data_IF_769887204822
#
_entry.id   IF_769887204822
#
_cell.length_a   1.000
_cell.length_b   1.000
_cell.length_c   1.000
_cell.angle_alpha   90.00
_cell.angle_beta   90.00
_cell.angle_gamma   90.00
#
_symmetry.space_group_name_H-M   'P 1'
#
loop_
_entity.id
_entity.type
_entity.pdbx_description
1 polymer ?
#
# COMPACT_ATOMS: atom_id res chain seq x y z
N UNK A 1 29.81 6.40 -6.22
CA UNK A 1 28.76 5.99 -7.07
C UNK A 1 28.87 5.69 -8.14
N UNK A 2 29.67 5.89 -8.78
CA UNK A 2 30.52 5.24 -10.25
C UNK A 2 30.56 3.73 -10.39
N UNK A 3 31.60 3.17 -9.39
CA UNK A 3 31.84 2.00 -9.83
C UNK A 3 30.46 1.01 -9.66
N UNK A 4 29.63 1.27 -8.49
CA UNK A 4 28.20 0.37 -8.97
C UNK A 4 27.42 0.44 -9.86
N UNK A 5 27.37 2.11 -10.83
CA UNK A 5 27.01 1.98 -12.16
C UNK A 5 27.33 1.24 -13.27
N UNK A 6 28.64 1.47 -12.88
CA UNK A 6 29.73 0.99 -13.71
C UNK A 6 29.63 -0.78 -14.60
N UNK A 7 29.57 -1.12 -12.81
CA UNK A 7 29.15 -2.30 -12.57
C UNK A 7 27.59 -3.23 -12.84
N UNK A 8 26.98 -2.86 -13.37
CA UNK A 8 25.78 -3.08 -14.03
C UNK A 8 25.28 -2.86 -15.16
N UNK A 9 25.39 -4.45 -15.65
CA UNK A 9 25.20 -4.76 -17.52
C UNK A 9 23.19 -4.90 -17.48
N UNK A 10 22.88 -4.34 -18.24
CA UNK A 10 21.47 -4.28 -19.03
C UNK A 10 21.19 -5.38 -19.32
N UNK A 11 20.96 -6.65 -19.12
CA UNK A 11 20.58 -8.07 -19.70
C UNK A 11 19.70 -7.64 -21.20
N UNK A 12 20.02 -8.08 -22.11
CA UNK A 12 19.69 -8.22 -23.74
C UNK A 12 18.21 -8.24 -23.43
N UNK A 13 16.95 -9.16 -22.62
CA UNK A 13 16.06 -9.39 -22.37
C UNK A 13 15.22 -8.76 -23.23
N UNK A 14 13.50 -9.32 -23.66
CA UNK A 14 13.16 -8.42 -24.21
C UNK A 14 12.39 -6.97 -23.26
N UNK A 15 11.92 -6.17 -23.90
CA UNK A 15 11.39 -4.81 -23.24
C UNK A 15 10.49 -4.98 -22.12
N UNK A 16 10.71 -4.55 -20.52
CA UNK A 16 9.82 -4.53 -19.66
C UNK A 16 8.50 -4.06 -20.24
N UNK A 17 7.61 -4.84 -20.46
CA UNK A 17 6.11 -4.27 -21.03
C UNK A 17 5.30 -3.35 -19.34
N UNK A 18 4.24 -2.49 -19.30
CA UNK A 18 3.54 -2.44 -18.71
C UNK A 18 2.77 -3.56 -17.70
N UNK A 19 2.68 -4.64 -18.53
CA UNK A 19 2.32 -5.88 -17.76
C UNK A 19 2.78 -6.63 -16.65
N UNK A 20 4.20 -6.17 -16.88
CA UNK A 20 5.24 -6.81 -15.93
C UNK A 20 5.80 -6.03 -14.69
N UNK A 21 4.99 -4.70 -14.62
CA UNK A 21 5.25 -3.62 -13.74
C UNK A 21 4.60 -3.70 -12.22
N UNK A 22 5.02 -3.24 -11.22
CA UNK A 22 4.15 -3.51 -9.87
C UNK A 22 2.94 -3.10 -10.10
N UNK A 23 1.44 -4.29 -10.47
CA UNK A 23 0.46 -4.06 -10.27
C UNK A 23 0.18 -4.34 -9.30
N UNK A 24 -0.91 -2.91 -8.75
CA UNK A 24 -1.52 -3.08 -7.06
C UNK A 24 -2.46 -4.51 -6.42
N UNK A 25 -3.11 -5.33 -7.95
CA UNK A 25 -4.15 -5.97 -7.22
C UNK A 25 -3.56 -7.15 -7.13
N UNK A 26 -2.44 -7.72 -8.39
CA UNK A 26 -1.71 -8.95 -8.04
C UNK A 26 -0.80 -8.83 -7.15
N UNK A 27 0.01 -7.53 -6.39
CA UNK A 27 1.11 -7.84 -5.63
C UNK A 27 0.69 -7.19 -4.36
N UNK A 28 -0.15 -6.22 -4.24
CA UNK A 28 -0.41 -5.62 -2.84
C UNK A 28 -1.07 -6.62 -1.66
N UNK A 29 -1.49 -7.55 -1.59
CA UNK A 29 -1.68 -8.47 -0.99
C UNK A 29 -0.33 -9.19 -0.02
N UNK A 30 0.22 -9.55 -1.22
CA UNK A 30 1.63 -10.05 -0.84
C UNK A 30 2.53 -9.22 -0.52
N UNK A 31 2.58 -8.33 -0.59
CA UNK A 31 3.65 -7.21 0.13
C UNK A 31 3.04 -6.90 1.01
N UNK A 32 1.85 -6.58 1.65
CA UNK A 32 1.10 -6.24 3.07
C UNK A 32 1.20 -7.36 3.99
N UNK A 33 1.54 -8.64 3.64
CA UNK A 33 1.38 -9.78 4.29
C UNK A 33 3.15 -10.04 4.73
N UNK A 34 4.40 -9.85 3.17
CA UNK A 34 5.41 -9.89 3.51
C UNK A 34 6.11 -8.88 4.64
N UNK A 35 5.61 -7.55 4.20
CA UNK A 35 6.24 -6.46 5.41
C UNK A 35 5.42 -6.40 6.87
N UNK A 36 4.39 -7.11 6.72
CA UNK A 36 3.25 -7.17 7.83
C UNK A 36 2.48 -5.85 8.19
N UNK A 37 2.66 -4.98 6.86
CA UNK A 37 2.04 -3.51 7.23
C UNK A 37 1.32 -3.48 5.96
N UNK A 38 0.20 -2.34 6.33
CA UNK A 38 -1.14 -2.46 5.32
C UNK A 38 0.04 -1.75 4.37
N UNK A 39 -0.38 -1.62 2.99
CA UNK A 39 0.08 -1.10 1.93
C UNK A 39 -1.09 -0.64 1.46
N UNK A 40 -0.84 1.28 1.07
CA UNK A 40 -1.74 1.72 0.77
C UNK A 40 -1.47 2.31 -0.72
N UNK A 41 -2.35 1.87 -1.43
CA UNK A 41 -1.95 2.63 -3.04
C UNK A 41 -2.80 3.85 -3.31
N UNK A 42 -1.95 4.60 -4.08
CA UNK A 42 -2.87 6.23 -4.16
C UNK A 42 -2.57 6.61 -5.90
N UNK A 43 -3.48 6.85 -6.22
CA UNK A 43 -3.33 7.53 -7.69
C UNK A 43 -4.78 7.98 -7.74
N UNK A 44 -4.32 8.86 -8.31
CA UNK A 44 -5.68 9.87 -9.09
C UNK A 44 -6.67 8.57 -9.66
N UNK A 45 -6.40 7.70 -10.30
CA UNK A 45 -7.67 6.68 -10.61
C UNK A 45 -8.18 5.92 -9.44
N UNK A 46 -7.86 5.14 -8.70
CA UNK A 46 -8.36 4.50 -7.66
C UNK A 46 -6.95 4.31 -6.38
N UNK A 47 -7.73 4.78 -5.54
CA UNK A 47 -6.87 4.34 -4.27
C UNK A 47 -7.66 2.93 -3.22
N UNK A 48 -6.34 2.36 -2.86
CA UNK A 48 -6.68 1.14 -2.55
C UNK A 48 -5.78 0.38 -1.01
N UNK A 49 -6.57 -0.12 -0.13
CA UNK A 49 -5.50 -0.32 1.11
C UNK A 49 -5.86 -1.56 1.03
N UNK A 50 -4.45 -2.57 1.14
CA UNK A 50 -4.13 -4.32 1.42
C UNK A 50 -3.43 -4.24 2.69
N UNK A 51 -4.12 -4.99 3.63
CA UNK A 51 -4.58 -5.35 4.94
C UNK A 51 -3.30 -6.90 4.76
N UNK A 52 -2.45 -7.12 6.18
CA UNK A 52 -1.72 -8.13 6.18
C UNK A 52 -2.99 -9.28 7.29
N UNK A 53 -2.99 -9.92 6.39
CA UNK A 53 -4.10 -11.04 6.56
C UNK A 53 -3.72 -12.36 7.63
N UNK A 54 -2.16 -12.86 8.02
CA UNK A 54 -1.71 -13.60 8.47
C UNK A 54 -1.33 -12.76 10.15
N UNK A 55 -0.87 -11.65 10.17
CA UNK A 55 -0.66 -11.17 11.47
C UNK A 55 -1.71 -10.48 11.76
N UNK A 56 -1.99 -10.25 12.96
CA UNK A 56 -2.33 -8.27 13.25
C UNK A 56 -1.65 -7.72 13.92
N UNK A 57 -1.87 -6.58 13.82
CA UNK A 57 -1.32 -5.27 14.63
C UNK A 57 -0.08 -5.34 15.53
N UNK A 58 1.35 -5.53 15.37
CA UNK A 58 2.53 -5.50 16.57
C UNK A 58 3.16 -3.96 16.17
N UNK A 59 2.85 -3.65 17.52
CA UNK A 59 3.90 -2.33 17.87
C UNK A 59 5.36 -2.30 17.35
N UNK A 60 5.77 -3.89 18.72
CA UNK A 60 7.30 -4.07 18.18
C UNK A 60 7.65 -4.12 16.70
N UNK A 61 6.75 -4.06 15.66
CA UNK A 61 7.58 -4.45 14.31
C UNK A 61 6.91 -3.36 13.31
N UNK A 62 6.69 -2.35 14.48
CA UNK A 62 6.02 -1.13 13.24
C UNK A 62 4.48 -1.47 12.47
N UNK A 63 3.89 -0.73 13.26
CA UNK A 63 2.20 -1.31 12.30
C UNK A 63 1.96 0.01 11.65
N UNK A 64 2.74 1.31 11.28
CA UNK A 64 2.43 2.44 10.38
C UNK A 64 2.30 1.96 8.90
N UNK A 65 1.09 2.15 7.91
CA UNK A 65 0.87 2.03 6.94
C UNK A 65 2.35 2.57 5.67
N UNK A 66 2.03 1.70 5.15
CA UNK A 66 2.97 2.38 4.21
C UNK A 66 2.26 2.61 2.59
N UNK A 67 2.87 3.95 1.92
CA UNK A 67 2.55 4.84 1.19
C UNK A 67 3.06 4.38 -0.29
N UNK A 68 2.11 4.11 -1.23
CA UNK A 68 2.89 4.08 -2.76
C UNK A 68 1.86 5.13 -3.62
N UNK A 69 2.66 5.89 -4.01
CA UNK A 69 1.87 7.29 -4.53
C UNK A 69 2.10 7.10 -6.19
N UNK A 70 1.32 6.33 -7.00
CA UNK A 70 1.55 6.59 -8.87
C UNK A 70 2.05 7.96 -8.86
N UNK A 71 2.50 8.33 -9.76
CA UNK A 71 3.61 9.27 -9.98
C UNK A 71 3.35 9.38 -11.81
N UNK A 72 3.30 10.45 -12.52
CA UNK A 72 3.52 10.21 -13.90
C UNK A 72 2.70 9.29 -14.80
N UNK A 73 1.80 8.01 -14.25
CA UNK A 73 1.59 7.47 -15.23
C UNK A 73 2.42 5.77 -14.98
N UNK A 74 3.43 6.13 -14.67
CA UNK A 74 4.26 5.07 -15.02
C UNK A 74 5.53 4.95 -13.78
N UNK A 75 5.06 4.98 -12.22
CA UNK A 75 6.09 4.43 -11.52
C UNK A 75 5.59 4.54 -9.99
N UNK A 76 5.93 3.89 -9.21
CA UNK A 76 5.42 4.09 -7.56
C UNK A 76 6.30 4.18 -6.99
N UNK A 77 6.04 5.11 -6.16
CA UNK A 77 7.15 5.69 -4.97
C UNK A 77 6.87 5.74 -3.64
N UNK A 78 7.76 5.80 -2.87
CA UNK A 78 7.52 4.88 -1.21
C UNK A 78 7.34 7.04 -1.18
N UNK A 79 5.70 7.73 -0.47
CA UNK A 79 5.61 8.63 -0.03
C UNK A 79 5.96 8.77 1.39
N UNK A 80 6.36 9.90 1.93
CA UNK A 80 6.29 10.02 3.06
C UNK A 80 5.01 10.88 3.26
N UNK A 81 4.14 10.18 3.92
CA UNK A 81 2.74 10.91 3.87
C UNK A 81 2.74 11.45 5.47
N UNK A 82 2.11 12.93 6.04
CA UNK A 82 1.68 13.22 7.22
C UNK A 82 0.75 13.77 7.12
N UNK A 83 -0.69 13.31 7.92
CA UNK A 83 -1.57 13.58 8.84
C UNK A 83 -2.22 14.95 9.02
N UNK A 84 -3.30 15.23 8.61
CA UNK A 84 -3.78 16.67 9.68
C UNK A 84 -3.98 16.17 11.02
N UNK A 85 -3.39 16.63 11.75
CA UNK A 85 -3.61 16.56 13.15
C UNK A 85 -3.00 15.27 13.72
N UNK A 86 -1.74 14.70 12.94
CA UNK A 86 -1.13 13.67 12.78
C UNK A 86 -2.29 12.13 12.15
N UNK A 87 -3.17 12.25 11.98
CA UNK A 87 -4.31 11.21 11.17
C UNK A 87 -3.88 10.90 9.90
N UNK A 88 -3.55 10.10 9.23
CA UNK A 88 -2.61 9.94 8.00
C UNK A 88 -4.46 9.00 7.59
N UNK A 89 -4.55 9.58 5.93
CA UNK A 89 -5.87 9.02 4.97
C UNK A 89 -5.33 7.73 4.93
N UNK A 90 -6.66 6.86 5.21
CA UNK A 90 -6.88 5.57 4.37
C UNK A 90 -7.97 5.28 3.36
N UNK A 91 -7.71 5.02 2.15
CA UNK A 91 -8.80 4.34 1.63
C UNK A 91 -9.10 3.00 2.37
N UNK A 92 -10.82 2.64 1.58
CA UNK A 92 -11.27 1.46 2.25
C UNK A 92 -10.55 0.29 1.61
N UNK A 93 -9.97 -1.18 2.59
CA UNK A 93 -9.58 -1.91 2.25
C UNK A 93 -10.32 -2.71 1.23
N UNK A 94 -9.43 -4.07 0.40
CA UNK A 94 -10.01 -4.37 -0.72
C UNK A 94 -10.20 -5.77 0.19
N UNK A 95 -11.71 -6.02 0.73
CA UNK A 95 -12.03 -7.10 1.36
C UNK A 95 -13.00 -7.41 0.82
N UNK A 96 -13.41 -8.68 0.95
CA UNK A 96 -14.46 -9.76 0.64
C UNK A 96 -15.83 -9.61 1.57
N UNK A 97 -17.00 -9.08 1.25
CA UNK A 97 -17.66 -8.67 2.03
C UNK A 97 -18.78 -10.14 3.15
N UNK A 98 -18.38 -11.05 2.96
CA UNK A 98 -19.02 -12.63 3.60
C UNK A 98 -17.98 -12.97 4.27
N UNK A 99 -16.73 -12.66 4.42
CA UNK A 99 -15.61 -13.34 5.52
C UNK A 99 -14.28 -12.18 5.50
N UNK A 100 -14.52 -11.65 6.66
CA UNK A 100 -13.13 -11.06 6.96
C UNK A 100 -12.98 -11.79 8.60
N UNK A 101 -11.57 -12.11 8.57
CA UNK A 101 -10.65 -12.79 9.49
C UNK A 101 -10.56 -11.95 10.71
N UNK A 102 -10.52 -12.67 12.09
CA UNK A 102 -10.10 -11.95 13.19
C UNK A 102 -9.16 -10.53 12.80
N UNK A 103 -8.52 -11.37 12.69
CA UNK A 103 -6.81 -10.59 12.18
C UNK A 103 -7.15 -9.43 11.08
N UNK A 104 -7.87 -9.41 10.21
CA UNK A 104 -8.53 -8.33 9.40
C UNK A 104 -9.72 -7.51 9.98
N UNK A 105 -10.26 -8.03 10.80
CA UNK A 105 -10.90 -6.72 11.84
C UNK A 105 -10.10 -6.13 13.25
N UNK A 106 -8.73 -6.57 13.44
CA UNK A 106 -7.81 -6.04 14.27
C UNK A 106 -7.26 -5.07 13.55
N UNK A 107 -6.83 -5.29 12.16
CA UNK A 107 -6.70 -4.30 11.29
C UNK A 107 -7.44 -2.93 11.48
N UNK A 108 -8.45 -3.50 10.89
CA UNK A 108 -9.50 -2.56 11.16
C UNK A 108 -9.85 -1.66 11.86
N UNK A 109 -9.91 -2.32 12.97
CA UNK A 109 -9.94 -1.26 14.54
C UNK A 109 -8.62 -0.28 14.93
N UNK A 110 -7.55 -1.09 14.13
CA UNK A 110 -6.54 -0.21 14.61
C UNK A 110 -6.20 0.99 13.39
N UNK A 111 -6.93 0.85 12.38
CA UNK A 111 -6.82 2.03 11.17
C UNK A 111 -7.79 2.85 11.37
N UNK A 112 -9.10 2.70 12.69
CA UNK A 112 -10.38 3.07 12.08
C UNK A 112 -10.19 4.59 11.84
N UNK A 113 -9.63 5.59 12.63
CA UNK A 113 -9.10 7.07 12.30
C UNK A 113 -8.76 7.44 11.11
N UNK A 114 -8.22 6.64 10.71
CA UNK A 114 -7.58 7.35 9.07
C UNK A 114 -8.33 6.93 7.92
N UNK A 115 -9.23 5.48 8.27
CA UNK A 115 -10.63 5.20 7.42
C UNK A 115 -11.50 6.10 7.29
N UNK A 116 -12.00 6.72 8.77
CA UNK A 116 -12.63 7.71 9.04
C UNK A 116 -12.90 9.19 8.11
N UNK A 117 -11.42 9.16 7.74
CA UNK A 117 -11.39 10.65 6.57
C UNK A 117 -11.21 10.39 5.62
N UNK A 118 -11.48 8.92 4.88
CA UNK A 118 -12.12 8.73 3.51
C UNK A 118 -13.62 8.60 3.52
N UNK A 119 -14.17 8.31 4.00
CA UNK A 119 -15.92 8.18 4.17
C UNK A 119 -16.30 9.46 4.11
N UNK A 120 -15.53 10.46 5.01
CA UNK A 120 -16.40 11.89 4.83
C UNK A 120 -16.55 12.97 3.41
N UNK A 121 -15.76 12.12 2.63
CA UNK A 121 -15.59 13.09 1.14
C UNK A 121 -16.95 12.44 0.39
N UNK A 122 -17.55 11.88 0.30
CA UNK A 122 -19.01 11.39 -0.27
C UNK A 122 -20.46 11.66 0.35
N UNK A 123 -20.22 13.06 0.86
CA UNK A 123 -21.60 14.02 1.64
C UNK A 123 -21.57 15.11 1.49
N UNK A 124 -21.05 15.43 0.93
CA UNK A 124 -20.99 17.03 0.06
C UNK A 124 -20.98 17.10 -0.97
#
# INVERSE_FOLDING_TARGET
>A
MNRIIESLEESSKSPITTSQWLNKMNHGQIIANTYRRPIIFISNECSNTFLPLRLGPSVKLGCEPVYLLHVNGNHWVLANVEGKDGVKPIPPPVLASRVTSKTAKNWLSHLKEGLALYIKDFSS
#
